data_IF_946048796031
#
_entry.id   IF_946048796031
#
_cell.length_a   1.000
_cell.length_b   1.000
_cell.length_c   1.000
_cell.angle_alpha   90.00
_cell.angle_beta   90.00
_cell.angle_gamma   90.00
#
_symmetry.space_group_name_H-M   'P 1'
#
loop_
_entity.id
_entity.type
_entity.pdbx_description
1 polymer ?
#
# COMPACT_ATOMS: atom_id res chain seq x y z
N UNK A 1 16.05 44.73 -45.42
CA UNK A 1 16.14 45.81 -44.51
C UNK A 1 16.37 45.13 -43.01
N UNK A 2 17.19 44.96 -42.66
CA UNK A 2 17.52 44.71 -41.03
C UNK A 2 16.87 45.67 -40.20
N UNK A 3 15.95 45.27 -39.21
CA UNK A 3 15.81 45.84 -38.30
C UNK A 3 16.50 45.59 -37.31
N UNK A 4 17.72 46.47 -36.71
CA UNK A 4 18.49 46.87 -35.74
C UNK A 4 18.09 47.04 -34.10
N UNK A 5 17.03 46.16 -33.51
CA UNK A 5 16.70 46.59 -32.09
C UNK A 5 17.43 47.11 -31.04
N UNK A 6 17.33 48.37 -30.85
CA UNK A 6 17.90 48.66 -29.29
C UNK A 6 17.40 48.42 -28.20
N UNK A 7 17.90 47.15 -27.94
CA UNK A 7 17.86 46.69 -26.69
C UNK A 7 17.86 47.50 -25.31
N UNK A 8 17.64 48.36 -24.46
CA UNK A 8 18.13 49.48 -23.47
C UNK A 8 18.54 48.06 -22.66
N UNK A 9 19.88 48.11 -21.76
CA UNK A 9 20.35 47.75 -20.52
C UNK A 9 19.73 47.47 -19.59
N UNK A 10 18.41 47.95 -19.18
CA UNK A 10 17.06 47.35 -18.26
C UNK A 10 16.50 46.11 -18.74
N UNK A 11 15.96 46.28 -20.55
CA UNK A 11 15.57 45.32 -21.06
C UNK A 11 16.38 44.04 -20.98
N UNK A 12 17.58 44.06 -20.99
CA UNK A 12 18.62 43.11 -21.01
C UNK A 12 18.91 42.57 -20.24
N UNK A 13 18.72 43.17 -19.11
CA UNK A 13 18.96 42.93 -17.60
C UNK A 13 17.84 41.96 -17.17
N UNK A 14 16.61 42.72 -17.25
CA UNK A 14 14.88 41.87 -17.47
C UNK A 14 14.98 40.10 -17.51
N UNK A 15 15.80 40.52 -19.35
CA UNK A 15 15.65 39.16 -19.74
C UNK A 15 16.19 37.99 -19.50
N UNK A 16 17.84 38.81 -18.63
CA UNK A 16 19.18 37.59 -18.19
C UNK A 16 18.29 37.27 -16.94
N UNK A 17 17.30 38.36 -16.04
CA UNK A 17 17.31 37.56 -14.71
C UNK A 17 15.79 36.44 -14.63
N UNK A 18 14.86 37.03 -15.88
CA UNK A 18 14.00 35.77 -16.34
C UNK A 18 14.66 34.20 -16.75
N UNK A 19 15.89 34.66 -17.43
CA UNK A 19 16.69 33.08 -17.97
C UNK A 19 17.26 32.82 -16.47
N UNK A 20 17.77 33.36 -15.89
CA UNK A 20 18.46 32.65 -14.51
C UNK A 20 17.47 31.89 -13.75
N UNK A 21 16.54 32.33 -13.28
CA UNK A 21 14.91 32.28 -12.57
C UNK A 21 14.94 30.85 -13.22
N UNK A 22 14.81 30.80 -14.64
CA UNK A 22 14.53 29.53 -15.61
C UNK A 22 14.95 28.51 -15.17
N UNK A 23 16.49 28.72 -15.45
CA UNK A 23 17.95 27.75 -15.49
C UNK A 23 17.81 27.14 -13.85
N UNK A 24 17.37 27.96 -12.70
CA UNK A 24 17.63 27.58 -11.22
C UNK A 24 16.36 26.58 -10.65
N UNK A 25 15.45 26.77 -11.38
CA UNK A 25 13.77 26.12 -11.48
C UNK A 25 13.95 24.65 -11.30
N UNK A 26 14.54 24.09 -12.22
CA UNK A 26 15.00 22.60 -12.39
C UNK A 26 16.31 22.10 -11.17
N UNK A 27 15.81 21.43 -9.98
CA UNK A 27 16.18 21.20 -9.19
C UNK A 27 15.91 19.45 -9.47
N UNK A 28 16.30 18.73 -9.92
CA UNK A 28 15.83 17.35 -10.35
C UNK A 28 16.11 16.60 -9.00
N UNK A 29 15.62 16.37 -8.25
CA UNK A 29 15.42 15.55 -6.84
C UNK A 29 16.39 14.47 -7.03
N UNK A 30 17.21 14.01 -6.12
CA UNK A 30 18.32 13.00 -6.11
C UNK A 30 17.77 11.90 -6.21
N UNK A 31 18.44 10.75 -7.11
CA UNK A 31 17.82 9.48 -7.75
C UNK A 31 17.04 8.72 -6.31
N UNK A 32 16.35 8.17 -6.06
CA UNK A 32 16.30 7.35 -4.90
C UNK A 32 17.41 6.41 -4.57
N UNK A 33 17.97 6.26 -3.54
CA UNK A 33 18.39 4.60 -3.02
C UNK A 33 17.50 3.62 -3.52
N UNK A 34 18.09 2.59 -3.82
CA UNK A 34 17.11 1.41 -3.60
C UNK A 34 16.10 1.11 -2.38
N UNK A 35 16.97 0.87 -1.23
CA UNK A 35 15.90 1.10 0.04
C UNK A 35 14.68 2.19 -0.16
N UNK A 36 15.23 3.07 -0.74
CA UNK A 36 13.89 4.31 -0.62
C UNK A 36 13.00 3.64 -1.67
N UNK A 37 13.43 3.80 -2.91
CA UNK A 37 12.51 2.47 -3.62
C UNK A 37 11.89 1.68 -3.20
N UNK A 38 12.09 0.62 -2.87
CA UNK A 38 11.62 -0.25 -2.11
C UNK A 38 10.59 0.03 -0.99
N UNK A 39 10.53 0.65 -0.26
CA UNK A 39 10.05 1.44 0.91
C UNK A 39 8.99 1.94 0.43
N UNK A 40 8.87 3.09 -0.75
CA UNK A 40 7.96 3.59 -1.36
C UNK A 40 7.01 2.60 -2.26
N UNK A 41 7.52 1.44 -2.67
CA UNK A 41 6.59 0.28 -3.13
C UNK A 41 5.79 -0.29 -2.17
N UNK A 42 6.44 -0.68 -1.16
CA UNK A 42 5.24 -1.47 -0.51
C UNK A 42 4.53 -0.68 0.32
N UNK A 43 4.70 1.20 0.30
CA UNK A 43 3.83 1.88 0.82
C UNK A 43 2.30 1.82 0.01
N UNK A 44 2.92 1.93 -1.55
CA UNK A 44 2.10 1.81 -2.63
C UNK A 44 1.45 0.88 -2.31
N UNK A 45 2.06 -0.25 -2.03
CA UNK A 45 0.85 -1.43 -2.55
C UNK A 45 -0.37 -1.33 -0.69
N UNK A 46 0.22 -1.23 0.36
CA UNK A 46 -0.66 -1.04 1.05
C UNK A 46 -1.43 -0.13 0.96
N UNK A 47 -1.50 1.27 0.19
CA UNK A 47 -2.26 2.33 -0.58
C UNK A 47 -3.31 1.88 -1.16
N UNK A 48 -3.06 0.82 -2.46
CA UNK A 48 -3.73 -0.10 -2.87
C UNK A 48 -4.61 -0.64 -2.49
N UNK A 49 -4.08 -1.66 -1.79
CA UNK A 49 -4.59 -2.27 -0.56
C UNK A 49 -6.21 -1.79 -0.05
N UNK A 50 -5.49 -0.92 0.79
CA UNK A 50 -6.99 0.09 1.76
C UNK A 50 -7.61 0.69 0.68
N UNK A 51 -7.48 1.94 -0.01
CA UNK A 51 -8.08 1.96 -0.87
C UNK A 51 -9.04 1.30 -2.28
N UNK A 52 -8.69 0.46 -2.22
CA UNK A 52 -10.06 -0.81 -2.59
C UNK A 52 -10.72 -1.56 -1.53
N UNK A 53 -10.54 -1.73 -0.69
CA UNK A 53 -10.79 -2.75 1.05
C UNK A 53 -11.97 -1.36 1.20
N UNK A 54 -11.83 0.18 0.78
CA UNK A 54 -12.50 1.28 1.48
C UNK A 54 -14.07 0.99 0.48
N UNK A 55 -13.78 0.50 -0.71
CA UNK A 55 -14.75 0.76 -1.55
C UNK A 55 -14.97 -0.58 -2.52
N UNK A 56 -14.96 -1.69 -1.32
CA UNK A 56 -15.43 -2.72 -1.23
C UNK A 56 -16.53 -3.60 -1.70
N UNK A 57 -17.60 -2.20 -1.58
CA UNK A 57 -19.31 -2.38 -2.26
C UNK A 57 -18.99 -2.87 -3.92
N UNK A 58 -17.94 -2.86 -4.43
CA UNK A 58 -17.85 -2.97 -5.49
C UNK A 58 -16.88 -4.18 -5.79
N UNK A 59 -17.55 -5.01 -6.17
CA UNK A 59 -16.53 -6.81 -5.90
C UNK A 59 -15.64 -6.70 -6.54
N UNK A 60 -15.17 -5.89 -7.73
CA UNK A 60 -13.69 -5.99 -8.13
C UNK A 60 -12.85 -5.02 -7.34
N UNK A 61 -13.08 -4.42 -6.71
CA UNK A 61 -12.49 -3.10 -5.52
C UNK A 61 -12.05 -4.87 -4.58
N UNK A 62 -13.02 -5.13 -4.13
CA UNK A 62 -12.59 -6.46 -2.91
C UNK A 62 -11.93 -7.07 -4.02
N UNK A 63 -12.30 -8.04 -4.65
CA UNK A 63 -11.14 -9.00 -5.26
C UNK A 63 -9.64 -7.68 -5.44
N UNK A 64 -9.49 -6.74 -5.80
CA UNK A 64 -8.10 -6.24 -5.66
C UNK A 64 -7.68 -6.04 -4.51
N UNK A 65 -8.50 -5.53 -3.99
CA UNK A 65 -7.79 -5.85 -2.49
C UNK A 65 -7.55 -6.31 -1.93
N UNK A 66 -7.70 -7.50 -1.78
CA UNK A 66 -7.01 -9.04 -1.44
C UNK A 66 -5.85 -9.28 -2.29
N UNK A 67 -5.79 -9.24 -3.55
CA UNK A 67 -4.25 -9.42 -4.31
C UNK A 67 -3.26 -8.16 -3.54
N UNK A 68 -3.56 -7.20 -3.63
CA UNK A 68 -2.94 -6.25 -2.52
C UNK A 68 -2.21 -6.32 -1.15
N UNK A 69 -3.17 -7.16 -0.17
CA UNK A 69 -2.94 -7.25 0.98
C UNK A 69 -1.84 -8.82 0.92
N UNK A 70 -2.17 -9.90 0.10
CA UNK A 70 -1.80 -10.77 0.36
C UNK A 70 -0.27 -10.34 -0.52
N UNK A 71 -0.27 -9.40 -0.98
CA UNK A 71 1.33 -8.83 -1.74
C UNK A 71 1.63 -8.52 -0.75
N UNK A 72 0.86 -7.66 0.33
CA UNK A 72 1.87 -6.14 1.31
C UNK A 72 2.28 -7.52 2.45
N UNK A 73 1.07 -8.59 3.04
CA UNK A 73 1.47 -9.07 3.57
C UNK A 73 2.78 -10.39 3.55
N UNK A 74 3.39 -10.74 2.21
CA UNK A 74 4.37 -11.57 1.80
C UNK A 74 5.44 -10.41 1.63
N UNK A 75 5.53 -9.38 1.67
CA UNK A 75 7.13 -7.91 2.34
C UNK A 75 7.10 -7.83 3.72
N UNK A 76 5.63 -8.05 4.58
CA UNK A 76 5.59 -7.49 5.66
C UNK A 76 5.64 -8.58 6.45
N UNK A 77 5.32 -9.97 7.16
CA UNK A 77 4.93 -10.99 7.17
C UNK A 77 4.64 -11.07 8.64
N UNK A 78 5.17 -10.28 9.34
CA UNK A 78 4.81 -9.95 10.73
C UNK A 78 3.83 -8.58 11.17
N UNK A 79 3.51 -8.18 9.95
CA UNK A 79 2.43 -7.08 10.02
C UNK A 79 0.95 -7.60 10.33
N UNK A 80 0.40 -7.81 11.67
CA UNK A 80 -0.11 -8.41 12.43
C UNK A 80 -1.98 -7.56 11.63
N UNK A 81 -1.77 -6.31 11.62
CA UNK A 81 -3.00 -5.42 10.88
C UNK A 81 -3.09 -6.03 9.60
N UNK A 82 -2.47 -5.95 8.68
CA UNK A 82 -2.58 -6.34 7.47
C UNK A 82 -3.15 -7.88 7.15
N UNK A 83 -2.50 -8.68 8.15
CA UNK A 83 -2.89 -10.15 7.91
C UNK A 83 -3.96 -10.33 8.58
N UNK A 84 -4.42 -9.28 9.71
CA UNK A 84 -6.10 -9.23 10.24
C UNK A 84 -7.48 -8.57 8.94
N UNK A 85 -6.46 -7.33 8.51
CA UNK A 85 -7.24 -7.35 6.94
C UNK A 85 -7.89 -8.37 6.32
N UNK A 86 -6.17 -8.94 5.53
CA UNK A 86 -6.38 -10.13 4.77
C UNK A 86 -7.64 -10.91 4.94
N UNK A 87 -7.84 -11.42 6.43
CA UNK A 87 -8.37 -12.34 6.69
C UNK A 87 -9.65 -12.17 6.63
N UNK A 88 -10.23 -10.71 6.75
CA UNK A 88 -11.53 -10.54 6.62
C UNK A 88 -11.73 -10.07 4.91
N UNK A 89 -10.98 -9.64 4.38
CA UNK A 89 -11.21 -9.37 2.74
C UNK A 89 -11.52 -11.61 2.01
N UNK A 90 -10.17 -12.59 2.57
CA UNK A 90 -10.67 -13.70 2.34
C UNK A 90 -12.53 -13.82 2.97
N UNK A 91 -12.91 -13.54 4.16
CA UNK A 91 -14.28 -13.96 4.29
C UNK A 91 -15.15 -13.07 3.30
N UNK A 92 -14.88 -11.63 3.65
CA UNK A 92 -15.68 -10.91 2.36
C UNK A 92 -16.34 -11.47 1.14
N UNK A 93 -14.91 -12.05 0.66
CA UNK A 93 -15.32 -12.87 -0.81
C UNK A 93 -15.63 -14.12 -0.80
N UNK A 94 -15.58 -14.32 0.13
CA UNK A 94 -16.23 -16.16 0.50
C UNK A 94 -17.95 -15.71 0.24
N UNK A 95 -18.07 -14.80 1.10
CA UNK A 95 -19.53 -14.43 1.92
C UNK A 95 -20.02 -13.75 0.34
N UNK A 96 -19.50 -12.97 0.05
CA UNK A 96 -20.32 -12.11 -0.61
C UNK A 96 -20.68 -11.73 -1.98
N UNK A 97 -18.74 -12.79 -2.23
CA UNK A 97 -18.61 -12.37 -4.11
C UNK A 97 -18.97 -14.15 -4.72
N UNK A 98 -17.94 -14.96 -4.41
CA UNK A 98 -17.32 -16.29 -4.72
C UNK A 98 -18.72 -16.96 -4.62
N UNK A 99 -19.38 -17.86 -5.74
CA UNK A 99 -20.03 -18.40 -6.10
C UNK A 99 -20.47 -20.15 -5.73
N UNK A 100 -19.20 -20.19 -6.34
CA UNK A 100 -18.30 -21.56 -6.13
C UNK A 100 -18.16 -22.50 -4.83
N UNK A 101 -19.19 -23.15 -4.00
CA UNK A 101 -18.90 -23.28 -2.80
C UNK A 101 -17.43 -24.19 -2.63
N UNK A 102 -16.73 -24.74 -3.44
CA UNK A 102 -15.84 -25.37 -3.21
C UNK A 102 -14.43 -23.93 -2.79
N UNK A 103 -14.71 -23.15 -3.98
CA UNK A 103 -13.43 -21.92 -3.73
C UNK A 103 -14.24 -20.55 -2.31
N UNK A 104 -15.35 -21.08 -1.76
CA UNK A 104 -15.96 -20.44 -1.06
C UNK A 104 -15.18 -21.44 0.31
N UNK A 105 -15.41 -22.21 0.27
CA UNK A 105 -14.34 -22.50 1.63
C UNK A 105 -13.27 -22.60 1.72
N UNK A 106 -12.62 -22.79 0.63
CA UNK A 106 -11.28 -21.86 0.63
C UNK A 106 -10.77 -20.86 1.29
N UNK A 107 -11.60 -19.83 0.67
CA UNK A 107 -11.57 -18.51 1.08
C UNK A 107 -11.78 -18.70 2.56
N UNK A 108 -13.12 -19.30 3.36
CA UNK A 108 -12.85 -18.94 4.25
C UNK A 108 -12.09 -19.46 5.38
N UNK A 109 -11.40 -20.92 5.11
CA UNK A 109 -10.00 -21.35 5.58
C UNK A 109 -9.06 -20.64 5.55
N UNK A 110 -8.93 -20.20 4.42
CA UNK A 110 -7.62 -19.05 4.15
C UNK A 110 -7.68 -18.14 4.99
N UNK A 111 -8.89 -17.06 5.15
CA UNK A 111 -9.39 -16.06 6.37
C UNK A 111 -9.11 -16.89 7.81
N UNK A 112 -9.75 -17.91 8.43
CA UNK A 112 -9.64 -18.53 9.38
C UNK A 112 -8.47 -18.83 10.05
N UNK A 113 -7.55 -19.05 9.26
CA UNK A 113 -6.14 -19.37 9.65
C UNK A 113 -5.35 -18.55 9.98
N UNK A 114 -5.61 -17.75 8.85
CA UNK A 114 -4.67 -16.17 9.50
C UNK A 114 -5.15 -15.73 10.78
N UNK A 115 -6.55 -15.29 10.79
CA UNK A 115 -7.50 -15.17 12.24
C UNK A 115 -6.77 -15.70 13.10
N UNK A 116 -6.30 -17.20 13.34
CA UNK A 116 -6.28 -18.09 14.47
C UNK A 116 -4.69 -17.72 14.25
N UNK A 117 -3.63 -17.67 13.91
CA UNK A 117 -2.43 -17.28 13.67
C UNK A 117 -2.11 -16.09 14.56
N UNK A 118 -2.92 -14.90 13.79
CA UNK A 118 -2.85 -13.83 15.06
C UNK A 118 -3.27 -13.96 15.96
N UNK A 119 -3.86 -14.58 16.50
CA UNK A 119 -4.66 -14.69 18.01
C UNK A 119 -3.46 -15.65 18.60
N UNK A 120 -3.07 -16.69 18.23
CA UNK A 120 -2.31 -17.32 18.90
C UNK A 120 -0.48 -17.00 18.97
N UNK A 121 -0.59 -15.74 18.21
CA UNK A 121 0.36 -14.64 18.55
C UNK A 121 0.65 -14.01 19.25
N UNK A 122 -0.92 -13.39 19.66
CA UNK A 122 -1.05 -12.37 21.02
C UNK A 122 -0.82 -12.73 22.40
N UNK A 123 -0.54 -11.91 23.09
CA UNK A 123 0.29 -11.78 24.11
C UNK A 123 -0.67 -12.58 25.01
N UNK A 124 -1.93 -11.98 24.97
CA UNK A 124 -2.90 -12.35 25.76
C UNK A 124 -2.93 -13.92 25.70
N UNK A 125 -3.64 -14.48 24.57
CA UNK A 125 -3.36 -16.13 24.21
C UNK A 125 -2.66 -16.83 24.68
N UNK A 126 -1.46 -16.13 24.57
CA UNK A 126 0.71 -17.09 25.19
C UNK A 126 -0.11 -16.79 26.48
N UNK A 127 -0.28 -15.55 27.36
CA UNK A 127 -0.06 -15.74 28.64
C UNK A 127 -1.36 -16.41 29.10
N UNK A 128 -2.49 -16.79 28.39
CA UNK A 128 -3.86 -17.63 28.98
C UNK A 128 -3.41 -19.26 28.65
N UNK A 129 -2.70 -19.54 27.18
CA UNK A 129 -2.41 -21.13 27.03
C UNK A 129 -0.94 -21.38 28.46
N UNK A 130 -0.57 -20.50 28.89
CA UNK A 130 1.12 -21.12 29.69
C UNK A 130 0.24 -20.70 31.45
N UNK A 131 -0.80 -20.15 31.51
CA UNK A 131 -1.16 -19.96 32.89
C UNK A 131 -2.53 -21.14 32.98
N UNK A 132 -2.79 -21.80 32.35
CA UNK A 132 -4.12 -22.70 32.19
C UNK A 132 -3.17 -23.72 32.77
N UNK A 133 -3.36 -24.29 34.32
CA UNK A 133 -3.00 -25.85 34.26
C UNK A 133 -3.64 -27.22 33.49
N UNK A 134 -3.08 -28.10 32.58
CA UNK A 134 -4.00 -28.74 31.61
C UNK A 134 -4.77 -29.55 32.52
N UNK A 135 -5.48 -30.19 32.42
CA UNK A 135 -6.55 -31.19 33.15
C UNK A 135 -5.95 -32.19 32.80
N UNK A 136 -4.87 -32.83 32.52
CA UNK A 136 -4.27 -34.05 32.46
C UNK A 136 -4.19 -34.62 33.69
#
# INVERSE_FOLDING_TARGET
MCKVYKLTLAQFTQFLLLFSLAITACKTPAPYTQKDAYKENVQYIKEQAYDNWNKRSNRKNAIVATFFLEKALSLEPDNLEIGLLLSRAYHFEAYYIEPDPAQKDSLFMMGARLATQIVEQSAAYQNAISSVQGDS
#
